data_IF_629769205744
#
_entry.id   IF_629769205744
#
_cell.length_a   1.000
_cell.length_b   1.000
_cell.length_c   1.000
_cell.angle_alpha   90.00
_cell.angle_beta   90.00
_cell.angle_gamma   90.00
#
_symmetry.space_group_name_H-M   'P 1'
#
loop_
_entity.id
_entity.type
_entity.pdbx_description
1 polymer ?
#
# COMPACT_ATOMS: atom_id res chain seq x y z
N UNK A 1 -0.50 26.25 -4.51
CA UNK A 1 -0.78 24.88 -4.97
C UNK A 1 0.11 23.83 -4.22
N UNK A 2 -0.19 23.35 -2.92
CA UNK A 2 0.69 22.09 -1.90
C UNK A 2 -0.25 21.10 -2.15
N UNK A 3 0.22 20.20 -3.14
CA UNK A 3 -0.43 18.72 -3.08
C UNK A 3 -0.06 18.36 -1.48
N UNK A 4 -0.80 18.24 -0.57
CA UNK A 4 -0.49 17.84 0.56
C UNK A 4 -1.29 16.50 1.03
N UNK A 5 -0.13 15.54 0.25
CA UNK A 5 -0.63 14.16 1.44
C UNK A 5 -1.61 13.80 1.34
N UNK A 6 -2.19 12.84 0.37
CA UNK A 6 -2.71 11.90 0.34
C UNK A 6 -2.80 10.67 1.27
N UNK A 7 -2.34 10.45 2.28
CA UNK A 7 -1.65 9.77 3.16
C UNK A 7 -1.59 8.00 2.92
N UNK A 8 -0.29 7.70 1.75
CA UNK A 8 -0.77 6.50 1.78
C UNK A 8 -0.80 5.62 2.70
N UNK A 9 -1.52 4.39 2.99
CA UNK A 9 -1.38 3.99 4.12
C UNK A 9 -0.17 3.19 4.24
N UNK A 10 0.32 2.74 5.54
CA UNK A 10 1.46 2.60 5.92
C UNK A 10 1.59 1.42 5.25
N UNK A 11 0.72 0.70 5.12
CA UNK A 11 1.40 -0.88 4.44
C UNK A 11 0.63 -0.96 3.54
N UNK A 12 0.53 -0.08 2.07
CA UNK A 12 -0.24 0.06 0.70
C UNK A 12 1.26 -0.60 -0.13
N UNK A 13 1.01 -1.57 -0.71
CA UNK A 13 2.30 -1.78 -2.26
C UNK A 13 1.63 -1.72 -3.27
N UNK A 14 2.37 -1.78 -4.34
CA UNK A 14 1.71 -2.45 -5.44
C UNK A 14 2.53 -3.44 -5.96
N UNK A 15 1.43 -4.42 -6.30
CA UNK A 15 1.70 -5.81 -6.69
C UNK A 15 2.21 -5.57 -8.65
N UNK A 16 3.32 -6.47 -8.62
CA UNK A 16 4.25 -6.16 -10.21
C UNK A 16 3.84 -7.65 -10.75
N UNK A 17 3.70 -8.42 -10.04
CA UNK A 17 3.78 -9.60 -10.53
C UNK A 17 3.21 -11.06 -9.58
N UNK A 18 1.82 -12.03 -10.20
CA UNK A 18 1.21 -12.72 -9.40
C UNK A 18 0.35 -12.26 -8.89
N UNK A 19 -0.20 -11.06 -9.10
CA UNK A 19 -1.34 -10.69 -8.56
C UNK A 19 -3.00 -11.79 -8.71
N UNK A 20 -2.57 -12.45 -9.81
CA UNK A 20 -3.91 -13.80 -10.46
C UNK A 20 -4.11 -14.47 -9.24
N UNK A 21 -3.09 -14.60 -8.01
CA UNK A 21 -2.60 -15.49 -7.33
C UNK A 21 -3.70 -15.48 -6.03
N UNK A 22 -3.53 -14.13 -5.66
CA UNK A 22 -4.28 -13.26 -5.01
C UNK A 22 -5.95 -13.00 -4.56
N UNK A 23 -6.52 -13.28 -3.35
CA UNK A 23 -7.91 -13.46 -3.22
C UNK A 23 -8.27 -11.81 -3.45
N UNK A 24 -9.52 -11.98 -3.96
CA UNK A 24 -10.07 -10.21 -3.98
C UNK A 24 -10.36 -9.61 -2.69
N UNK A 25 -9.46 -7.88 -2.89
CA UNK A 25 -9.65 -6.74 -2.35
C UNK A 25 -10.66 -6.87 -0.84
N UNK A 26 -10.36 -6.91 0.25
CA UNK A 26 -11.11 -7.32 0.96
C UNK A 26 -12.05 -5.64 1.53
N UNK A 27 -12.81 -5.85 2.09
CA UNK A 27 -13.70 -4.08 2.59
C UNK A 27 -12.73 -3.22 3.16
N UNK A 28 -11.71 -3.25 3.62
CA UNK A 28 -10.54 -2.38 4.30
C UNK A 28 -9.88 -2.38 3.38
N UNK A 29 -9.36 -2.89 2.34
CA UNK A 29 -8.93 -2.82 0.98
C UNK A 29 -9.62 -1.85 -0.12
N UNK A 30 -10.74 -1.97 0.12
CA UNK A 30 -11.54 -1.11 -0.86
C UNK A 30 -12.00 0.07 -0.30
N UNK A 31 -12.45 0.13 1.23
CA UNK A 31 -12.00 1.79 1.85
C UNK A 31 -10.82 2.24 2.17
N UNK A 32 -9.91 2.13 2.39
CA UNK A 32 -8.77 2.57 2.43
C UNK A 32 -7.75 2.97 0.90
N UNK A 33 -8.15 1.90 -0.10
CA UNK A 33 -7.40 2.22 -1.52
C UNK A 33 -7.83 2.72 -2.19
N UNK A 34 -9.45 2.50 -2.78
CA UNK A 34 -10.38 2.94 -3.38
C UNK A 34 -9.85 2.98 -4.59
N UNK A 35 -9.74 3.85 -5.77
CA UNK A 35 -9.45 3.56 -7.04
C UNK A 35 -8.13 3.50 -7.24
N UNK A 36 -6.93 3.39 -6.29
CA UNK A 36 -5.64 2.66 -6.18
C UNK A 36 -5.58 0.98 -6.17
N UNK A 37 -7.01 0.71 -6.20
CA UNK A 37 -7.28 -0.94 -6.57
C UNK A 37 -6.95 -1.28 -7.40
N UNK A 38 -7.33 -0.96 -8.27
CA UNK A 38 -7.28 -0.53 -10.22
C UNK A 38 -5.74 -0.25 -10.72
N UNK A 39 -5.05 0.42 -9.90
CA UNK A 39 -3.57 0.58 -10.15
C UNK A 39 -2.95 -0.28 -9.57
N UNK A 40 -3.25 -1.44 -9.04
CA UNK A 40 -2.75 -3.04 -8.38
C UNK A 40 -2.08 -2.76 -7.35
N UNK A 41 -2.19 -1.67 -6.56
CA UNK A 41 -2.07 -1.21 -5.33
C UNK A 41 -3.06 -2.56 -4.34
N UNK A 42 -1.94 -3.08 -2.90
CA UNK A 42 -2.45 -3.76 -1.96
C UNK A 42 -2.16 -3.33 -0.88
N UNK A 43 -2.63 -3.56 0.67
CA UNK A 43 -2.75 -3.44 2.02
C UNK A 43 -1.91 -4.49 2.09
N UNK A 44 -0.50 -4.61 2.63
CA UNK A 44 0.63 -5.83 2.55
C UNK A 44 -0.31 -6.64 3.61
N UNK A 45 -0.59 -5.78 4.84
CA UNK A 45 -1.29 -6.27 6.28
C UNK A 45 -2.50 -7.14 5.98
N UNK A 46 -3.54 -7.26 4.71
CA UNK A 46 -4.63 -7.69 4.57
C UNK A 46 -4.41 -8.98 3.45
N UNK A 47 -2.94 -9.37 2.85
CA UNK A 47 -2.55 -10.20 2.06
C UNK A 47 -2.14 -11.34 3.12
N UNK A 48 -2.64 -12.63 2.51
CA UNK A 48 -1.89 -14.02 3.28
C UNK A 48 -1.42 -14.82 2.07
N UNK A 49 -0.28 -15.29 1.89
CA UNK A 49 0.70 -16.07 0.33
C UNK A 49 0.00 -17.14 0.19
N UNK A 50 -0.10 -17.77 -0.45
CA UNK A 50 0.23 -19.31 -0.47
C UNK A 50 0.81 -19.94 -2.30
N UNK A 51 1.11 -18.47 -2.73
CA UNK A 51 1.82 -18.00 -4.45
C UNK A 51 2.83 -16.98 -4.06
N UNK A 52 3.79 -17.16 -4.91
CA UNK A 52 5.01 -15.99 -4.81
C UNK A 52 3.96 -14.71 -5.68
N UNK A 53 4.56 -13.75 -5.10
CA UNK A 53 3.87 -12.47 -6.03
C UNK A 53 5.18 -11.47 -5.35
N UNK A 54 5.30 -10.25 -6.74
CA UNK A 54 6.31 -9.78 -6.14
C UNK A 54 5.34 -8.08 -6.63
N UNK A 55 6.27 -7.44 -5.25
CA UNK A 55 5.70 -6.20 -4.78
C UNK A 55 7.06 -4.89 -4.67
N UNK A 56 6.29 -4.06 -5.30
CA UNK A 56 7.10 -2.58 -5.14
C UNK A 56 6.41 -1.76 -4.02
N UNK A 57 7.55 -1.18 -3.41
CA UNK A 57 6.70 0.05 -1.89
C UNK A 57 7.32 1.09 -2.74
N UNK A 58 6.62 2.18 -3.07
CA UNK A 58 6.92 3.43 -2.85
C UNK A 58 7.37 4.15 -2.00
N UNK A 59 8.80 4.23 -2.04
CA UNK A 59 9.61 5.12 -1.05
C UNK A 59 8.82 6.98 -0.45
N UNK A 60 7.84 6.40 0.07
CA UNK A 60 7.51 8.07 1.17
C UNK A 60 8.42 8.30 1.87
N UNK A 61 8.73 10.13 1.50
CA UNK A 61 10.17 10.58 2.05
C UNK A 61 9.93 10.75 3.39
N UNK A 62 10.63 9.90 4.13
CA UNK A 62 10.98 9.01 5.70
C UNK A 62 10.63 10.89 6.37
N UNK A 63 9.69 11.21 6.75
CA UNK A 63 9.61 12.40 7.74
C UNK A 63 10.40 11.59 9.18
N UNK A 64 11.78 12.17 9.15
CA UNK A 64 12.56 11.88 10.36
C UNK A 64 12.17 12.10 11.52
N UNK A 65 11.39 11.18 12.32
CA UNK A 65 11.17 11.16 13.65
C UNK A 65 12.60 11.25 14.46
N UNK A 66 13.28 12.83 13.86
CA UNK A 66 14.41 13.31 14.47
C UNK A 66 14.32 14.58 15.09
N UNK A 67 13.04 15.18 15.22
CA UNK A 67 12.78 16.42 15.86
C UNK A 67 11.67 16.50 16.65
N UNK A 68 11.91 15.04 17.68
CA UNK A 68 10.97 15.59 19.25
C UNK A 68 12.22 14.90 20.52
N UNK A 69 13.32 16.09 20.65
CA UNK A 69 13.85 16.48 21.80
C UNK A 69 12.88 16.83 22.44
N UNK A 70 11.90 16.34 23.46
CA UNK A 70 11.27 16.80 25.27
C UNK A 70 10.83 15.92 25.62
#
# INVERSE_FOLDING_TARGET
MNAAWASVPKFACRVIAGAEHLPPPNWKEKKQLGERLGLGYRLTCQIWLEHDIELVQEELPVQSAAESTR
#
